data_IF_396476837996
#
_entry.id   IF_396476837996
#
_cell.length_a   1.000
_cell.length_b   1.000
_cell.length_c   1.000
_cell.angle_alpha   90.00
_cell.angle_beta   90.00
_cell.angle_gamma   90.00
#
_symmetry.space_group_name_H-M   'P 1'
#
loop_
_entity.id
_entity.type
_entity.pdbx_description
1 polymer ?
#
# COMPACT_ATOMS: atom_id res chain seq x y z
N UNK A 1 5.43 -0.04 -19.50
CA UNK A 1 6.14 -0.59 -19.96
C UNK A 1 6.54 -1.46 -18.34
N UNK A 2 6.34 -0.44 -17.12
CA UNK A 2 6.54 -1.14 -15.90
C UNK A 2 6.08 -2.13 -15.72
N UNK A 3 4.71 -2.52 -16.16
CA UNK A 3 3.37 -3.35 -15.19
C UNK A 3 3.93 -4.36 -16.45
N UNK A 4 4.12 -4.75 -16.86
CA UNK A 4 4.28 -5.69 -18.00
C UNK A 4 5.83 -6.31 -17.38
N UNK A 5 6.72 -5.71 -16.73
CA UNK A 5 7.83 -6.47 -16.52
C UNK A 5 8.00 -7.11 -14.78
N UNK A 6 6.62 -6.33 -13.78
CA UNK A 6 5.81 -6.71 -12.99
C UNK A 6 4.78 -8.05 -12.98
N UNK A 7 4.26 -8.00 -14.09
CA UNK A 7 3.03 -8.74 -14.44
C UNK A 7 4.02 -10.36 -15.01
N UNK A 8 5.11 -10.21 -15.65
CA UNK A 8 6.30 -11.50 -16.45
C UNK A 8 7.03 -11.56 -14.94
N UNK A 9 7.17 -11.20 -14.13
CA UNK A 9 7.88 -11.29 -13.12
C UNK A 9 7.50 -12.10 -12.07
N UNK A 10 5.77 -11.75 -11.83
CA UNK A 10 4.97 -12.69 -10.96
C UNK A 10 4.36 -13.80 -11.48
N UNK A 11 4.20 -14.19 -12.76
CA UNK A 11 4.18 -15.31 -13.38
C UNK A 11 5.32 -16.38 -14.03
N UNK A 12 6.40 -15.65 -13.91
CA UNK A 12 7.29 -16.43 -13.84
C UNK A 12 8.02 -17.13 -12.30
N UNK A 13 7.36 -16.23 -11.38
CA UNK A 13 7.49 -16.53 -10.00
C UNK A 13 6.67 -17.51 -9.43
N UNK A 14 5.44 -17.61 -9.84
CA UNK A 14 4.52 -18.49 -9.67
C UNK A 14 4.57 -20.05 -10.43
N UNK A 15 5.17 -20.04 -11.21
CA UNK A 15 5.32 -20.94 -12.35
C UNK A 15 7.19 -21.43 -11.61
N UNK A 16 8.02 -21.54 -11.15
CA UNK A 16 9.15 -21.34 -10.04
C UNK A 16 8.40 -21.83 -8.92
N UNK A 17 7.53 -21.17 -8.49
CA UNK A 17 7.23 -22.01 -6.75
C UNK A 17 6.36 -23.11 -7.12
N UNK A 18 5.36 -23.40 -8.15
CA UNK A 18 4.93 -24.86 -8.67
C UNK A 18 5.66 -25.89 -8.47
N UNK A 19 6.82 -25.38 -9.15
CA UNK A 19 7.93 -26.59 -9.49
C UNK A 19 8.96 -26.79 -8.37
N UNK A 20 9.09 -25.99 -7.58
CA UNK A 20 9.79 -26.37 -6.32
C UNK A 20 8.56 -26.79 -5.21
N UNK A 21 7.08 -26.63 -4.94
CA UNK A 21 6.64 -27.48 -4.14
C UNK A 21 6.62 -28.89 -4.13
N UNK A 22 6.82 -29.39 -5.09
CA UNK A 22 6.98 -30.85 -5.67
C UNK A 22 8.08 -31.53 -5.10
N UNK A 23 9.25 -30.77 -5.02
CA UNK A 23 10.53 -31.03 -4.27
C UNK A 23 10.51 -31.05 -2.73
N UNK A 24 10.59 -29.52 -2.18
CA UNK A 24 10.67 -28.86 -1.14
C UNK A 24 10.02 -27.50 -0.64
N UNK A 25 8.85 -27.94 0.05
CA UNK A 25 7.99 -27.41 0.27
C UNK A 25 8.08 -25.97 1.23
N UNK A 26 9.21 -26.12 1.99
CA UNK A 26 9.66 -25.07 2.96
C UNK A 26 10.47 -24.12 2.01
N UNK A 27 11.14 -24.33 0.98
CA UNK A 27 11.74 -22.95 0.11
C UNK A 27 10.03 -22.23 -1.00
N UNK A 28 9.53 -22.58 -0.74
CA UNK A 28 8.32 -22.49 -2.00
C UNK A 28 7.62 -20.90 -0.91
N UNK A 29 7.86 -21.24 0.11
CA UNK A 29 7.31 -19.79 1.29
C UNK A 29 8.73 -18.92 0.82
N UNK A 30 9.77 -18.65 0.61
CA UNK A 30 10.89 -17.94 1.05
C UNK A 30 10.80 -17.69 -0.54
N UNK A 31 10.40 -17.97 -1.50
CA UNK A 31 10.57 -17.62 -3.27
C UNK A 31 9.29 -17.01 -3.29
N UNK A 32 8.12 -17.30 -2.94
CA UNK A 32 6.81 -16.45 -2.73
C UNK A 32 7.51 -14.92 -1.82
N UNK A 33 7.85 -15.37 -0.44
CA UNK A 33 8.02 -13.61 0.02
C UNK A 33 9.29 -12.83 -0.91
N UNK A 34 10.16 -13.60 -1.74
CA UNK A 34 11.17 -12.66 -2.10
C UNK A 34 10.36 -12.40 -3.50
N UNK A 35 10.12 -12.86 -4.47
CA UNK A 35 9.12 -12.47 -5.30
C UNK A 35 8.28 -11.18 -4.85
N UNK A 36 7.39 -11.20 -3.69
CA UNK A 36 6.60 -10.36 -3.12
C UNK A 36 7.38 -9.18 -3.14
N UNK A 37 8.48 -9.09 -2.37
CA UNK A 37 9.59 -8.27 -2.00
C UNK A 37 9.98 -7.12 -3.43
N UNK A 38 10.57 -8.04 -4.36
CA UNK A 38 10.78 -7.65 -5.72
C UNK A 38 9.57 -6.72 -6.34
N UNK A 39 8.57 -7.25 -6.32
CA UNK A 39 7.33 -6.65 -6.62
C UNK A 39 6.66 -5.10 -6.00
N UNK A 40 7.64 -5.06 -4.89
CA UNK A 40 6.89 -3.85 -4.38
C UNK A 40 8.16 -2.90 -4.26
N UNK A 41 9.35 -3.49 -4.25
CA UNK A 41 10.73 -2.53 -4.87
C UNK A 41 10.33 -2.08 -6.22
N UNK A 42 9.84 -2.69 -6.95
CA UNK A 42 9.41 -2.34 -7.89
C UNK A 42 8.03 -1.15 -8.42
N UNK A 43 7.34 -0.96 -7.15
CA UNK A 43 5.65 -0.36 -7.20
C UNK A 43 6.14 0.88 -6.54
N UNK A 44 7.38 0.91 -5.44
CA UNK A 44 7.96 1.60 -4.80
C UNK A 44 8.48 3.18 -5.76
N UNK A 45 9.07 2.97 -6.63
CA UNK A 45 9.25 3.89 -7.57
C UNK A 45 8.15 4.26 -8.22
N UNK A 46 7.30 4.13 -8.27
CA UNK A 46 5.76 4.64 -9.07
C UNK A 46 5.24 5.36 -8.06
N UNK A 47 5.30 5.24 -6.77
CA UNK A 47 4.77 6.17 -5.40
C UNK A 47 5.28 7.26 -5.17
N UNK A 48 7.12 7.00 -5.72
CA UNK A 48 7.73 8.82 -5.90
C UNK A 48 7.49 9.77 -6.71
N UNK A 49 6.94 9.12 -7.45
CA UNK A 49 6.61 10.18 -8.98
C UNK A 49 5.32 10.38 -8.57
N UNK A 50 4.09 9.89 -8.12
CA UNK A 50 2.77 10.32 -7.55
C UNK A 50 3.20 11.33 -6.36
N UNK A 51 4.24 10.92 -5.88
CA UNK A 51 4.27 11.94 -3.98
C UNK A 51 5.15 13.18 -5.04
N UNK A 52 5.90 13.18 -5.90
CA UNK A 52 6.54 13.98 -6.87
C UNK A 52 5.59 14.83 -7.33
N UNK A 53 4.61 14.59 -8.03
CA UNK A 53 3.24 15.52 -8.92
C UNK A 53 2.26 15.76 -7.80
N UNK A 54 2.43 15.50 -6.49
CA UNK A 54 1.54 15.35 -5.52
C UNK A 54 1.88 16.85 -4.51
N UNK A 55 3.14 16.98 -4.37
CA UNK A 55 4.08 18.21 -4.10
C UNK A 55 4.20 19.30 -5.12
N UNK A 56 3.88 19.14 -6.57
CA UNK A 56 3.63 20.02 -6.89
C UNK A 56 2.50 21.01 -7.16
N UNK A 57 1.35 20.03 -7.57
CA UNK A 57 0.09 20.59 -7.08
C UNK A 57 -0.11 21.90 -5.68
N UNK A 58 0.91 20.71 -4.61
CA UNK A 58 0.97 21.88 -3.49
C UNK A 58 1.78 23.30 -3.72
N UNK A 59 2.21 23.52 -4.40
CA UNK A 59 2.78 24.76 -4.81
C UNK A 59 2.09 25.38 -5.75
N UNK A 60 0.85 25.11 -6.36
CA UNK A 60 0.09 25.39 -7.44
C UNK A 60 -1.38 26.26 -6.65
N UNK A 61 -1.90 25.76 -5.74
CA UNK A 61 -3.13 25.64 -4.38
C UNK A 61 -3.04 25.93 -3.49
N UNK A 62 -3.46 26.55 -2.58
CA UNK A 62 -3.48 27.32 -1.52
C UNK A 62 -3.58 26.16 -0.25
N UNK A 63 -3.44 24.65 -0.76
CA UNK A 63 -4.06 23.98 0.04
C UNK A 63 -3.09 24.18 1.20
N UNK A 64 -3.58 24.11 2.75
CA UNK A 64 -2.60 23.60 4.01
C UNK A 64 -1.90 22.09 4.18
N UNK A 65 -0.04 22.55 4.39
CA UNK A 65 0.35 21.40 4.38
C UNK A 65 0.04 20.11 4.91
N UNK A 66 -0.33 20.08 5.55
CA UNK A 66 -0.94 19.51 6.75
C UNK A 66 -1.98 18.24 6.47
N UNK A 67 -3.46 18.75 5.59
CA UNK A 67 -3.99 18.30 5.06
C UNK A 67 -3.17 16.95 3.80
N UNK A 68 -2.31 17.53 2.52
CA UNK A 68 -1.83 16.81 1.79
C UNK A 68 -0.63 15.75 2.44
N UNK A 69 -0.03 15.88 3.36
CA UNK A 69 0.50 15.40 4.35
C UNK A 69 -0.22 14.33 5.18
N UNK A 70 -1.02 14.43 5.35
CA UNK A 70 -2.28 13.63 5.87
C UNK A 70 -3.03 12.46 4.66
N UNK A 71 -3.18 12.99 3.75
CA UNK A 71 -3.48 12.00 2.61
C UNK A 71 -2.77 10.99 2.18
N UNK A 72 -1.49 11.75 2.09
CA UNK A 72 -0.13 10.85 1.45
C UNK A 72 0.00 9.49 2.87
N UNK A 73 -0.15 10.00 3.65
CA UNK A 73 0.09 8.92 4.70
C UNK A 73 -0.84 8.15 4.95
N UNK A 74 -2.00 8.58 4.90
CA UNK A 74 -2.99 7.76 4.53
C UNK A 74 -3.02 6.53 3.68
N UNK A 75 -2.73 6.89 2.58
CA UNK A 75 -2.59 5.94 1.22
C UNK A 75 -1.39 4.85 1.16
N UNK A 76 0.30 5.90 1.40
CA UNK A 76 1.16 4.86 2.33
C UNK A 76 0.65 3.58 3.45
N UNK A 77 -0.14 4.02 4.61
CA UNK A 77 -0.44 3.54 5.47
C UNK A 77 -1.01 2.03 4.08
N UNK A 78 -2.10 2.03 3.73
CA UNK A 78 -3.24 1.36 2.86
C UNK A 78 -2.44 0.76 2.19
N UNK A 79 -1.34 0.70 1.51
CA UNK A 79 -0.33 0.30 0.43
C UNK A 79 0.62 -0.72 1.16
N UNK A 80 1.25 -0.28 2.32
CA UNK A 80 2.28 -0.76 3.17
C UNK A 80 1.17 -2.11 3.61
N UNK A 81 0.54 -2.11 4.54
CA UNK A 81 -0.61 -2.86 4.95
C UNK A 81 -1.03 -3.79 4.04
N UNK A 82 -1.77 -4.12 3.20
CA UNK A 82 -1.93 -4.83 1.78
C UNK A 82 -1.01 -5.73 1.44
N UNK A 83 0.25 -5.16 1.30
CA UNK A 83 1.47 -5.74 0.83
C UNK A 83 1.46 -6.50 2.17
N UNK A 84 1.48 -6.09 3.11
CA UNK A 84 2.32 -7.08 4.02
C UNK A 84 1.42 -7.99 4.50
N UNK A 85 0.08 -7.67 4.50
CA UNK A 85 -0.94 -8.55 4.70
C UNK A 85 -0.94 -9.76 3.42
N UNK A 86 -0.70 -9.31 2.46
CA UNK A 86 -0.57 -10.13 1.06
C UNK A 86 0.53 -11.13 0.99
N UNK A 87 1.84 -10.74 1.69
CA UNK A 87 2.92 -11.77 1.98
C UNK A 87 2.43 -12.81 3.09
N UNK A 88 2.11 -12.77 4.03
CA UNK A 88 1.55 -13.06 5.20
C UNK A 88 0.49 -14.09 4.53
N UNK A 89 -0.41 -13.89 4.01
CA UNK A 89 -1.17 -14.65 2.81
C UNK A 89 -0.61 -15.96 2.34
N UNK A 90 0.52 -15.26 1.38
CA UNK A 90 1.48 -15.71 0.52
C UNK A 90 2.31 -17.20 1.28
N UNK A 91 2.87 -16.44 2.74
CA UNK A 91 3.39 -17.83 3.76
C UNK A 91 2.06 -18.59 4.61
N UNK A 92 0.81 -18.87 4.13
CA UNK A 92 0.01 -19.31 4.19
C UNK A 92 -0.51 -19.07 6.29
N UNK A 93 0.06 -17.75 6.54
CA UNK A 93 -0.39 -16.98 7.51
C UNK A 93 -1.79 -16.34 7.27
N UNK A 94 -2.67 -16.84 6.98
CA UNK A 94 -4.33 -15.99 7.14
C UNK A 94 -4.67 -15.34 8.30
N UNK A 95 -4.48 -15.78 9.46
CA UNK A 95 -4.52 -14.97 10.55
C UNK A 95 -4.09 -14.09 10.92
N UNK A 96 -2.80 -14.14 10.81
CA UNK A 96 -1.82 -12.90 10.63
C UNK A 96 -1.81 -11.55 9.69
N UNK A 97 -2.46 -12.12 8.62
CA UNK A 97 -3.11 -11.03 7.38
C UNK A 97 -4.41 -10.43 7.86
N UNK A 98 -4.87 -11.08 8.22
CA UNK A 98 -6.39 -10.88 8.42
C UNK A 98 -6.42 -9.67 10.16
N UNK A 99 -5.15 -9.71 10.61
CA UNK A 99 -5.08 -8.83 12.15
C UNK A 99 -4.16 -7.72 11.50
N UNK A 100 -3.45 -7.70 10.09
CA UNK A 100 -2.62 -6.75 9.70
C UNK A 100 -3.71 -5.63 9.08
N UNK A 101 -4.51 -6.78 8.15
CA UNK A 101 -5.58 -5.86 7.73
C UNK A 101 -6.77 -4.83 8.07
N UNK A 102 -7.42 -5.66 9.55
CA UNK A 102 -7.84 -4.97 10.31
C UNK A 102 -7.19 -3.76 10.95
N UNK A 103 -5.42 -3.92 11.17
CA UNK A 103 -5.31 -2.67 11.99
C UNK A 103 -4.95 -1.46 10.71
N UNK A 104 -4.90 -1.66 9.71
CA UNK A 104 -4.29 -0.70 8.77
C UNK A 104 -5.87 0.23 8.22
N UNK A 105 -7.09 -0.59 8.41
CA UNK A 105 -8.21 -0.17 8.21
C UNK A 105 -8.31 0.51 9.19
N UNK A 106 -8.53 0.31 10.45
CA UNK A 106 -8.27 1.19 12.08
C UNK A 106 -7.61 2.50 12.02
N UNK A 107 -6.41 2.18 10.82
CA UNK A 107 -5.58 3.33 10.77
C UNK A 107 -5.61 4.52 10.40
N UNK A 108 -6.38 3.86 9.14
CA UNK A 108 -7.30 4.85 8.05
C UNK A 108 -8.49 5.90 8.73
N UNK A 109 -9.29 4.84 9.53
CA UNK A 109 -10.40 5.57 9.92
C UNK A 109 -10.26 6.74 10.77
N UNK A 110 -9.27 6.36 11.75
CA UNK A 110 -8.42 7.28 13.07
C UNK A 110 -7.96 9.03 12.34
N UNK A 111 -6.88 8.14 10.89
CA UNK A 111 -6.81 9.53 10.15
C UNK A 111 -7.73 10.76 9.39
N UNK A 112 -8.88 9.79 8.94
CA UNK A 112 -9.89 10.55 8.80
C UNK A 112 -10.94 11.27 9.55
N UNK A 113 -10.79 11.04 10.63
CA UNK A 113 -11.37 12.21 11.74
C UNK A 113 -11.08 13.32 11.71
N UNK A 114 -9.58 14.09 11.79
CA UNK A 114 -9.50 15.10 11.10
C UNK A 114 -10.10 15.89 10.37
N UNK A 115 -10.25 14.96 8.74
CA UNK A 115 -10.90 15.50 7.78
C UNK A 115 -11.71 15.79 7.75
N UNK A 116 -12.84 15.00 8.99
CA UNK A 116 -14.32 15.31 9.24
C UNK A 116 -14.68 16.42 9.69
N UNK A 117 -13.41 16.80 10.84
CA UNK A 117 -13.56 17.84 11.53
C UNK A 117 -13.11 19.11 10.97
N UNK A 118 -12.32 19.17 10.30
CA UNK A 118 -12.17 20.49 9.29
C UNK A 118 -13.48 21.16 8.36
N UNK A 119 -13.66 19.82 7.82
CA UNK A 119 -15.19 20.01 6.77
C UNK A 119 -16.04 20.30 7.18
N UNK A 120 -16.19 20.42 8.98
CA UNK A 120 -17.62 20.43 9.66
C UNK A 120 -17.63 21.81 9.95
N UNK A 121 -16.12 22.00 10.37
CA UNK A 121 -16.19 23.70 10.54
C UNK A 121 -15.94 24.05 9.48
N UNK A 122 -15.50 23.91 8.30
CA UNK A 122 -15.65 24.96 7.57
C UNK A 122 -17.03 24.73 7.18
N UNK A 123 -18.09 24.06 6.78
CA UNK A 123 -19.52 24.19 7.14
C UNK A 123 -19.86 25.25 7.81
N UNK A 124 -19.67 25.00 8.93
CA UNK A 124 -20.05 26.09 10.32
C UNK A 124 -19.50 27.56 9.94
N UNK A 125 -18.41 27.68 9.57
CA UNK A 125 -18.17 29.37 9.16
C UNK A 125 -18.76 29.65 7.83
N UNK A 126 -19.34 28.82 6.67
CA UNK A 126 -20.03 29.20 5.60
C UNK A 126 -21.16 29.50 6.22
N UNK A 127 -21.91 28.78 7.25
CA UNK A 127 -23.72 29.47 7.52
C UNK A 127 -23.75 29.86 8.53
N UNK A 128 -22.71 30.88 9.45
CA UNK A 128 -22.45 31.99 10.00
C UNK A 128 -22.32 33.17 8.87
#
# INVERSE_FOLDING_TARGET
MDIIKISLLGICGVILCFFLKETRPEYTAFITMGIGIMILGLAVGKLEYLFGTLRQLKDSLPVEQEYLTTLIKMIGITYIGQFSAGICKDAGHQATAAQIELFCRLSVLVQSVPILLALLETIQEFMA
#
